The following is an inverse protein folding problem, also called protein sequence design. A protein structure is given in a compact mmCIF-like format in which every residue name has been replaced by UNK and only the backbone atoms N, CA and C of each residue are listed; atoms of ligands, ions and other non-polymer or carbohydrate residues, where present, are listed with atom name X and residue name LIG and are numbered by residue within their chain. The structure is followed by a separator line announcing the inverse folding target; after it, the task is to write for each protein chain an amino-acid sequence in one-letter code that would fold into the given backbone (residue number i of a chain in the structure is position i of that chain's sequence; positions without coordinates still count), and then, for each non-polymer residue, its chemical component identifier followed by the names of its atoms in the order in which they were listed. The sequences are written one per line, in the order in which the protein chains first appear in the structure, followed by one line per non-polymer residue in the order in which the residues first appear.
data_IF_262497101647
#
_entry.id   IF_262497101647
#
_cell.length_a   1.000
_cell.length_b   1.000
_cell.length_c   1.000
_cell.angle_alpha   90.00
_cell.angle_beta   90.00
_cell.angle_gamma   90.00
#
_symmetry.space_group_name_H-M   'P 1'
#
loop_
_entity.id
_entity.type
_entity.pdbx_description
1 polymer ?
#
# COMPACT_ATOMS: atom_id res chain seq x y z
N UNK A 1 12.69 7.95 -7.21
CA UNK A 1 11.44 8.06 -7.98
C UNK A 1 10.80 6.88 -6.90
N UNK A 2 8.91 7.58 -6.58
CA UNK A 2 8.81 6.57 -5.84
C UNK A 2 7.73 5.38 -6.50
N UNK A 3 7.55 4.28 -6.10
CA UNK A 3 7.21 3.32 -6.69
C UNK A 3 6.28 2.69 -5.66
N UNK A 4 4.93 1.75 -6.19
CA UNK A 4 3.74 1.01 -5.65
C UNK A 4 4.10 -0.17 -5.45
N UNK A 5 4.06 -0.90 -4.55
CA UNK A 5 4.06 -2.15 -4.63
C UNK A 5 3.26 -2.77 -3.51
N UNK A 6 2.13 -3.52 -3.97
CA UNK A 6 1.29 -3.96 -3.47
C UNK A 6 1.52 -5.68 -3.43
N UNK A 7 1.72 -7.24 -2.89
CA UNK A 7 2.03 -7.89 -2.68
C UNK A 7 0.73 -8.40 -2.12
N UNK A 8 -0.35 -9.17 -2.34
CA UNK A 8 -1.69 -9.77 -2.38
C UNK A 8 -1.09 -11.56 -1.67
N UNK A 9 -1.34 -11.51 -0.65
CA UNK A 9 -1.05 -12.94 0.13
C UNK A 9 -2.04 -13.89 -0.65
N UNK A 10 -1.04 -14.97 -0.72
CA UNK A 10 -2.12 -16.00 -0.89
C UNK A 10 -3.35 -16.79 -0.19
N UNK A 11 -3.87 -17.31 -0.21
CA UNK A 11 -4.75 -17.95 0.65
C UNK A 11 -4.34 -18.98 1.25
N UNK A 12 -4.21 -18.37 3.02
CA UNK A 12 -3.26 -19.41 3.66
C UNK A 12 -1.73 -18.73 3.56
N UNK A 13 -1.23 -17.88 3.31
CA UNK A 13 0.22 -17.21 3.68
C UNK A 13 0.43 -16.98 5.32
N UNK A 14 -0.74 -16.37 5.81
CA UNK A 14 -0.32 -15.87 7.19
C UNK A 14 0.45 -16.29 8.12
N UNK A 15 0.49 -17.87 8.50
CA UNK A 15 1.38 -18.42 9.09
C UNK A 15 3.03 -18.59 8.72
N UNK A 16 3.15 -18.41 7.25
CA UNK A 16 4.42 -18.24 6.69
C UNK A 16 4.23 -16.43 6.55
N UNK A 17 4.30 -15.77 6.85
CA UNK A 17 4.20 -14.67 7.16
C UNK A 17 4.42 -13.71 8.44
N UNK A 18 4.37 -14.48 9.29
CA UNK A 18 4.22 -14.89 10.72
C UNK A 18 6.17 -15.70 11.15
N UNK A 19 6.38 -16.32 10.88
CA UNK A 19 7.46 -16.88 10.66
C UNK A 19 8.95 -16.52 10.06
N UNK A 20 8.56 -15.32 8.89
CA UNK A 20 9.19 -14.43 7.74
C UNK A 20 9.43 -13.51 8.45
N UNK A 21 8.74 -13.33 9.50
CA UNK A 21 8.20 -11.70 10.15
C UNK A 21 9.85 -10.97 10.64
N UNK A 22 10.55 -11.70 11.01
CA UNK A 22 11.96 -11.03 11.32
C UNK A 22 13.19 -10.80 10.03
N UNK A 23 12.89 -11.57 9.18
CA UNK A 23 13.90 -11.36 8.04
C UNK A 23 12.97 -10.47 6.97
N UNK A 24 11.31 -10.52 7.43
CA UNK A 24 10.80 -9.21 6.29
C UNK A 24 11.49 -7.52 6.82
N UNK A 25 11.11 -7.77 8.19
CA UNK A 25 11.71 -6.32 9.20
C UNK A 25 12.99 -6.42 8.79
N UNK A 26 14.09 -7.34 8.79
CA UNK A 26 15.32 -6.46 8.63
C UNK A 26 15.50 -6.34 6.90
N UNK A 27 15.33 -6.96 6.04
CA UNK A 27 15.32 -6.31 4.49
C UNK A 27 14.53 -5.01 4.93
N UNK A 28 13.31 -4.81 5.46
CA UNK A 28 12.69 -3.45 5.18
C UNK A 28 13.44 -2.06 5.88
N UNK A 29 14.00 -2.54 6.42
CA UNK A 29 15.02 -1.41 7.79
C UNK A 29 16.44 -1.05 6.76
N UNK A 30 16.61 -2.06 5.49
CA UNK A 30 17.19 -0.93 4.82
C UNK A 30 17.23 0.01 3.77
N UNK A 31 15.98 0.24 3.74
CA UNK A 31 14.93 0.87 3.30
C UNK A 31 13.91 2.07 4.14
N UNK A 32 14.19 2.17 4.80
CA UNK A 32 13.46 2.94 6.34
C UNK A 32 13.32 4.51 5.90
N UNK A 33 14.73 5.24 5.42
CA UNK A 33 14.76 6.48 5.08
C UNK A 33 13.93 6.75 4.10
N UNK A 34 13.62 5.87 3.25
CA UNK A 34 13.18 6.26 1.66
C UNK A 34 11.71 5.42 1.69
N UNK A 35 11.21 4.91 2.39
CA UNK A 35 9.51 4.07 2.22
C UNK A 35 8.76 5.81 2.45
N UNK A 36 7.70 5.80 1.66
CA UNK A 36 6.68 6.89 1.91
C UNK A 36 5.21 6.31 2.67
N UNK A 37 5.15 5.12 2.37
CA UNK A 37 3.63 4.71 3.20
C UNK A 37 4.22 3.11 3.34
N UNK A 38 3.66 2.27 4.16
CA UNK A 38 3.94 1.01 4.41
C UNK A 38 2.65 0.32 5.31
N UNK A 39 2.44 -0.93 5.42
CA UNK A 39 1.79 -1.62 6.08
C UNK A 39 1.46 -2.96 5.52
N UNK A 40 0.49 -3.80 6.31
CA UNK A 40 -0.57 -4.80 5.92
C UNK A 40 -1.86 -5.20 5.69
N UNK A 41 -2.33 -5.25 4.61
CA UNK A 41 -3.76 -5.21 4.38
C UNK A 41 -4.43 -6.25 5.40
N UNK A 42 -5.14 -6.22 5.69
CA UNK A 42 -5.54 -7.22 6.68
C UNK A 42 -7.71 -7.73 6.58
N UNK A 43 -7.82 -9.22 7.59
CA UNK A 43 -9.07 -9.53 7.25
C UNK A 43 -9.99 -8.82 8.30
N UNK A 44 -9.65 -8.29 9.07
CA UNK A 44 -10.25 -7.60 10.43
C UNK A 44 -9.30 -6.31 11.47
N UNK A 45 -10.24 -6.28 12.61
CA UNK A 45 -10.02 -5.13 13.29
C UNK A 45 -9.66 -5.94 14.38
N UNK A 46 -8.40 -5.98 15.33
CA UNK A 46 -8.15 -6.30 16.04
C UNK A 46 -7.08 -7.55 16.36
N UNK A 47 -6.58 -7.90 17.47
CA UNK A 47 -5.29 -9.30 17.22
C UNK A 47 -5.61 -10.37 16.86
N UNK A 48 -6.72 -10.26 16.72
CA UNK A 48 -7.18 -12.26 15.51
C UNK A 48 -6.92 -11.62 14.39
N UNK A 49 -6.62 -10.32 13.53
CA UNK A 49 -6.55 -9.88 12.04
C UNK A 49 -5.58 -10.37 11.74
N UNK A 50 -5.75 -11.31 10.52
CA UNK A 50 -4.56 -11.90 9.89
C UNK A 50 -4.21 -10.89 8.40
N UNK A 51 -2.67 -10.74 7.79
CA UNK A 51 -2.47 -10.48 7.01
C UNK A 51 -2.93 -10.85 5.53
N UNK A 52 -3.60 -10.25 4.89
CA UNK A 52 -3.99 -10.38 3.63
C UNK A 52 -3.20 -9.67 2.42
N UNK A 53 -1.89 -8.94 2.56
CA UNK A 53 -1.54 -8.50 1.88
C UNK A 53 -0.06 -7.20 2.57
N UNK A 54 0.07 -6.80 1.51
CA UNK A 54 1.60 -5.55 2.40
C UNK A 54 1.62 -4.45 0.88
N UNK A 55 1.33 -3.46 1.85
CA UNK A 55 1.97 -1.82 0.88
C UNK A 55 2.83 -1.13 1.17
N UNK A 56 4.05 -1.08 0.19
CA UNK A 56 4.77 -0.26 0.20
C UNK A 56 4.89 0.54 -0.79
N UNK A 57 5.14 1.78 -0.40
CA UNK A 57 5.30 2.78 -1.45
C UNK A 57 6.72 3.29 -0.92
N UNK A 58 7.90 3.31 -1.86
CA UNK A 58 9.04 3.37 -1.65
C UNK A 58 10.02 4.67 -2.82
N UNK A 59 10.64 5.00 -2.52
CA UNK A 59 11.68 6.27 -3.47
C UNK A 59 12.98 5.12 -3.75
N UNK A 60 13.07 5.10 -4.94
CA UNK A 60 14.19 4.29 -5.43
C UNK A 60 14.65 4.90 -6.85
N UNK A 61 16.02 4.75 -7.08
CA UNK A 61 16.91 5.39 -7.87
C UNK A 61 15.98 4.94 -9.29
N UNK A 62 15.50 3.62 -9.27
CA UNK A 62 15.23 3.12 -11.01
C UNK A 62 14.27 2.38 -10.85
N UNK A 63 14.09 1.51 -12.04
CA UNK A 63 12.92 0.19 -11.96
C UNK A 63 13.54 -1.01 -11.83
N UNK A 64 14.72 -1.15 -11.76
CA UNK A 64 15.89 -2.68 -11.39
C UNK A 64 15.90 -2.57 -9.95
N UNK A 65 15.83 -1.22 -9.28
CA UNK A 65 15.92 -1.13 -7.79
C UNK A 65 14.31 -1.84 -6.91
N UNK A 66 13.88 -1.22 -8.34
CA UNK A 66 11.93 -1.44 -7.88
C UNK A 66 11.79 -2.70 -7.70
N UNK A 67 12.23 -3.59 -8.96
CA UNK A 67 12.22 -5.25 -8.93
C UNK A 67 13.02 -5.29 -8.20
N UNK A 68 14.11 -5.26 -7.32
CA UNK A 68 15.14 -6.01 -6.45
C UNK A 68 14.17 -5.66 -5.04
N UNK A 69 13.22 -4.26 -5.05
CA UNK A 69 12.99 -4.56 -3.65
C UNK A 69 11.79 -5.43 -3.56
N UNK A 70 11.02 -5.73 -4.65
CA UNK A 70 9.65 -6.20 -4.76
C UNK A 70 9.44 -7.93 -5.26
N UNK A 71 10.70 -8.10 -5.61
CA UNK A 71 11.07 -9.71 -5.79
C UNK A 71 12.31 -10.05 -5.03
N UNK A 72 12.92 -9.69 -4.50
CA UNK A 72 14.12 -10.00 -3.25
C UNK A 72 13.62 -10.13 -2.01
N UNK A 73 12.29 -8.91 -1.45
CA UNK A 73 11.73 -9.46 0.14
C UNK A 73 11.13 -10.80 0.15
N UNK A 74 11.37 -10.88 1.71
CA UNK A 74 11.37 -12.23 2.15
C UNK A 74 9.87 -12.79 1.76
N UNK A 75 8.98 -11.86 2.14
CA UNK A 75 7.64 -12.51 1.78
C UNK A 75 7.20 -12.93 0.49
N UNK A 76 8.06 -12.55 -0.80
CA UNK A 76 7.84 -13.05 -2.18
C UNK A 76 8.67 -14.08 -2.50
N UNK A 77 9.64 -14.02 -1.97
CA UNK A 77 10.79 -15.11 -2.10
C UNK A 77 10.48 -16.54 -1.22
N UNK A 78 9.61 -16.09 0.03
CA UNK A 78 9.23 -17.60 0.52
C UNK A 78 7.43 -17.98 -0.07
N UNK A 79 7.33 -17.44 -0.85
CA UNK A 79 5.86 -17.52 -2.11
C UNK A 79 4.73 -17.08 -1.43
N UNK A 80 5.16 -15.93 -0.24
CA UNK A 80 3.52 -15.59 0.37
C UNK A 80 2.61 -14.99 -0.54
N UNK A 81 3.27 -14.29 -1.45
CA UNK A 81 2.14 -13.43 -2.23
C UNK A 81 1.79 -14.51 -3.63
N UNK A 82 0.45 -14.29 -4.14
CA UNK A 82 -0.06 -14.73 -4.88
C UNK A 82 0.41 -13.62 -6.13
N UNK A 83 0.01 -12.64 -6.00
CA UNK A 83 0.87 -11.52 -6.90
C UNK A 83 1.19 -10.64 -6.37
N UNK A 84 1.92 -9.51 -7.89
CA UNK A 84 2.59 -8.46 -6.55
C UNK A 84 2.54 -7.25 -7.83
N UNK A 85 1.53 -6.11 -7.51
CA UNK A 85 1.25 -5.13 -8.56
C UNK A 85 2.45 -4.21 -7.87
N UNK A 86 3.61 -3.82 -9.07
CA UNK A 86 4.69 -2.67 -9.19
C UNK A 86 4.31 -1.91 -10.30
N UNK A 87 4.00 -0.63 -9.79
CA UNK A 87 4.32 0.33 -10.55
C UNK A 87 4.85 1.52 -10.43
N UNK A 88 4.88 2.34 -10.91
CA UNK A 88 5.54 3.62 -10.54
C UNK A 88 4.68 4.70 -9.96
N UNK A 89 4.75 5.25 -8.80
CA UNK A 89 3.72 6.34 -8.05
C UNK A 89 3.88 7.46 -8.49
N UNK A 90 3.05 8.15 -8.81
CA UNK A 90 2.96 9.89 -8.87
C UNK A 90 2.39 10.11 -7.93
N UNK A 91 3.17 10.54 -6.50
CA UNK A 91 2.44 11.34 -5.26
C UNK A 91 2.35 12.66 -5.24
N UNK A 92 0.98 12.81 -5.72
CA UNK A 92 -0.08 14.42 -5.49
C UNK A 92 -0.06 14.91 -4.02
N UNK A 93 0.25 14.30 -3.05
CA UNK A 93 0.15 14.98 -1.67
C UNK A 93 1.89 15.52 -1.81
N UNK A 94 2.67 14.90 -2.11
CA UNK A 94 3.88 15.39 -1.86
C UNK A 94 4.26 14.92 -0.05
N UNK A 95 3.43 14.06 0.54
CA UNK A 95 3.67 13.64 1.85
C UNK A 95 3.64 12.36 1.99
N UNK A 96 4.04 11.81 3.23
CA UNK A 96 4.17 10.55 3.81
C UNK A 96 3.39 10.22 4.59
N UNK A 97 3.12 8.80 5.17
CA UNK A 97 2.48 8.55 6.02
C UNK A 97 2.73 8.79 7.39
N UNK A 98 4.01 9.02 7.64
CA UNK A 98 4.63 9.85 8.98
C UNK A 98 3.85 11.49 9.07
N UNK A 99 3.64 12.10 8.25
CA UNK A 99 3.08 13.21 8.15
C UNK A 99 1.87 13.59 8.67
N UNK A 100 1.08 12.41 8.28
CA UNK A 100 -0.40 11.73 8.78
C UNK A 100 -0.85 11.84 10.37
N UNK A 101 -1.60 12.87 10.77
CA UNK A 101 -1.63 13.56 12.10
C UNK A 101 -3.39 13.44 12.50
N UNK A 102 -3.84 13.55 11.37
CA UNK A 102 -5.78 13.96 11.67
C UNK A 102 -6.40 12.71 11.99
N UNK A 103 -5.85 12.08 12.70
CA UNK A 103 -5.93 10.14 13.33
C UNK A 103 -7.72 10.93 13.98
N UNK A 104 -8.86 9.98 13.62
CA UNK A 104 -10.07 10.23 14.20
C UNK A 104 -10.44 8.92 15.26
N UNK A 105 -10.94 9.35 16.42
CA UNK A 105 -11.32 8.04 17.42
C UNK A 105 -12.16 7.32 16.53
N UNK A 106 -12.11 5.85 16.40
CA UNK A 106 -13.02 5.27 16.06
C UNK A 106 -13.45 4.53 14.41
N UNK A 107 -12.06 5.77 13.67
CA UNK A 107 -12.07 5.18 12.29
C UNK A 107 -10.68 4.00 11.82
N UNK A 108 -11.16 3.22 10.85
CA UNK A 108 -9.89 2.24 10.07
C UNK A 108 -9.26 3.24 9.33
N UNK A 109 -8.77 2.55 8.71
CA UNK A 109 -7.46 2.91 7.73
C UNK A 109 -7.75 1.86 6.88
N UNK A 110 -7.84 2.60 5.32
CA UNK A 110 -7.97 1.51 4.31
C UNK A 110 -7.23 2.07 3.00
N UNK A 111 -6.21 0.98 2.55
CA UNK A 111 -5.74 1.33 1.18
C UNK A 111 -6.91 0.54 -0.06
N UNK A 112 -7.45 1.60 -0.97
CA UNK A 112 -7.94 2.09 -2.28
C UNK A 112 -6.59 1.66 -3.22
N UNK A 113 -7.31 0.77 -4.21
CA UNK A 113 -6.73 0.52 -5.78
C UNK A 113 -7.89 0.64 -6.29
N UNK A 114 -7.45 1.82 -7.65
CA UNK A 114 -8.63 2.37 -8.62
C UNK A 114 -7.92 1.60 -10.02
N UNK A 115 -8.33 0.67 -10.80
CA UNK A 115 -7.22 0.49 -11.93
C UNK A 115 -8.21 0.42 -12.88
N UNK A 116 -8.36 1.88 -12.90
CA UNK A 116 -9.54 2.46 -14.17
C UNK A 116 -8.73 2.93 -15.03
N UNK A 117 -7.63 3.39 -15.61
CA UNK A 117 -6.65 3.85 -16.05
C UNK A 117 -7.24 5.62 -15.75
N UNK A 118 -7.19 6.28 -15.38
CA UNK A 118 -7.31 7.14 -14.90
C UNK A 118 -6.42 8.27 -14.05
N UNK A 119 -6.09 9.25 -14.60
CA UNK A 119 -5.34 10.52 -14.29
C UNK A 119 -5.18 10.94 -13.18
N UNK A 120 -4.78 10.74 -11.69
CA UNK A 120 -5.42 11.46 -10.34
C UNK A 120 -5.37 13.00 -10.75
N UNK A 121 -6.35 13.11 -10.64
CA UNK A 121 -7.29 14.80 -9.60
C UNK A 121 -6.56 14.96 -8.31
N UNK A 122 -6.34 16.66 -8.30
CA UNK A 122 -6.15 17.37 -7.10
C UNK A 122 -7.04 16.75 -6.04
N UNK A 123 -6.97 15.72 -5.26
CA UNK A 123 -8.03 15.39 -3.57
C UNK A 123 -7.99 15.95 -2.28
N UNK A 124 -8.38 16.66 -1.96
CA UNK A 124 -7.94 17.33 -0.65
C UNK A 124 -8.77 17.05 0.45
N UNK A 125 -8.43 16.15 1.28
CA UNK A 125 -9.52 15.53 3.10
C UNK A 125 -8.66 15.44 3.79
N UNK A 126 -8.47 15.95 4.95
CA UNK A 126 -7.81 15.92 6.21
C UNK A 126 -7.58 14.19 6.66
N UNK A 127 -8.42 13.23 5.94
CA UNK A 127 -8.04 12.13 6.04
C UNK A 127 -7.26 11.24 5.28
N UNK A 128 -6.92 12.27 4.28
CA UNK A 128 -5.40 11.37 3.44
C UNK A 128 -4.69 11.17 3.87
N UNK A 129 -3.61 9.81 3.90
CA UNK A 129 -2.50 9.49 4.34
C UNK A 129 -2.00 9.81 3.18
N UNK A 130 -1.74 8.87 2.44
CA UNK A 130 -1.48 9.15 0.94
C UNK A 130 -2.47 9.04 -0.11
N UNK A 131 -2.17 9.44 -1.68
CA UNK A 131 -2.73 9.32 -2.86
C UNK A 131 -1.72 10.16 -4.00
N UNK A 132 -2.01 9.30 -4.93
CA UNK A 132 -1.29 9.03 -6.60
C UNK A 132 -1.92 8.35 -7.41
N UNK A 133 -1.27 8.65 -8.76
CA UNK A 133 -1.51 8.03 -9.64
C UNK A 133 -0.65 6.86 -9.55
N UNK A 134 -1.15 5.59 -10.56
CA UNK A 134 -0.16 4.67 -10.45
C UNK A 134 0.10 4.36 -12.15
N UNK A 135 0.91 4.57 -12.58
CA UNK A 135 1.79 4.26 -14.12
C UNK A 135 2.66 2.64 -14.15
N UNK A 136 2.45 2.59 -15.47
CA UNK A 136 3.98 1.66 -15.66
C UNK A 136 4.85 1.86 -15.51
N UNK A 137 5.64 0.81 -15.67
CA UNK A 137 7.48 1.12 -15.04
C UNK A 137 7.95 1.79 -16.05
N UNK A 138 7.46 1.98 -17.48
CA UNK A 138 8.20 2.77 -18.08
C UNK A 138 7.64 4.38 -18.43
N UNK A 139 6.07 4.49 -17.82
CA UNK A 139 5.96 5.53 -17.62
C UNK A 139 4.89 6.39 -18.46
N UNK A 140 4.91 5.56 -19.28
CA UNK A 140 4.08 5.77 -20.88
C UNK A 140 2.15 5.55 -20.37
N UNK A 141 1.87 4.07 -19.69
CA UNK A 141 0.70 4.32 -19.73
C UNK A 141 0.40 4.56 -17.99
N UNK A 142 -0.99 5.28 -17.49
CA UNK A 142 -1.90 5.47 -16.59
C UNK A 142 -2.89 4.18 -16.28
N UNK A 143 -2.48 3.44 -15.10
CA UNK A 143 -3.06 2.22 -14.81
C UNK A 143 -4.35 2.49 -14.02
N UNK A 144 -3.87 4.17 -13.03
CA UNK A 144 -5.19 4.25 -12.39
C UNK A 144 -4.65 5.08 -11.21
N UNK A 145 -5.22 5.15 -10.04
CA UNK A 145 -5.24 5.77 -8.96
C UNK A 145 -4.86 4.98 -7.58
N UNK A 146 -4.10 5.26 -6.47
CA UNK A 146 -4.15 4.60 -5.71
C UNK A 146 -4.16 5.79 -3.84
N UNK A 147 -4.50 5.12 -2.97
CA UNK A 147 -4.77 6.40 -2.10
C UNK A 147 -4.69 5.14 -0.54
N UNK A 148 -4.01 5.42 0.73
CA UNK A 148 -4.44 5.14 1.99
C UNK A 148 -5.03 6.15 2.51
N UNK A 149 -5.89 6.08 3.35
CA UNK A 149 -7.00 6.79 3.82
C UNK A 149 -7.57 6.50 5.27
N UNK A 150 -8.10 7.39 5.96
CA UNK A 150 -8.67 7.29 7.44
C UNK A 150 -10.36 7.31 7.01
N UNK A 151 -10.96 5.93 7.48
CA UNK A 151 -12.69 6.44 7.00
C UNK A 151 -13.12 5.74 8.68
N UNK A 152 -14.88 5.87 8.66
CA UNK A 152 -15.39 5.83 9.71
C UNK A 152 -15.64 3.85 9.13
N UNK A 153 -15.70 3.82 7.99
CA UNK A 153 -16.02 2.46 7.22
C UNK A 153 -15.38 2.30 5.92
N UNK A 154 -15.16 1.10 5.00
CA UNK A 154 -15.16 0.90 3.94
C UNK A 154 -15.85 1.39 2.77
N UNK A 155 -17.06 1.96 3.04
CA UNK A 155 -18.52 2.66 2.31
C UNK A 155 -17.62 4.03 1.83
N UNK A 156 -17.18 4.73 3.48
CA UNK A 156 -16.77 6.23 3.75
C UNK A 156 -15.58 6.24 2.39
N UNK A 157 -14.56 4.88 2.98
CA UNK A 157 -13.43 5.42 2.15
C UNK A 157 -13.24 5.28 0.46
N UNK A 158 -13.99 3.87 0.16
CA UNK A 158 -14.29 3.94 -1.10
C UNK A 158 -14.85 5.20 -2.24
N UNK A 159 -15.88 6.23 -1.01
CA UNK A 159 -16.25 7.32 -1.50
C UNK A 159 -15.08 8.65 -2.00
N UNK A 160 -14.26 7.92 -1.18
CA UNK A 160 -12.72 9.14 -0.97
C UNK A 160 -12.16 9.29 -2.67
N UNK A 161 -12.17 7.96 -3.23
CA UNK A 161 -11.49 7.41 -4.39
C UNK A 161 -12.70 6.80 -5.37
N UNK A 162 -13.51 7.44 -5.92
CA UNK A 162 -14.72 6.21 -6.75
C UNK A 162 -13.95 5.81 -7.88
N UNK A 163 -13.83 4.58 -8.38
CA UNK A 163 -13.51 4.31 -10.03
C UNK A 163 -14.21 4.34 -11.07
N UNK A 164 -13.93 5.23 -12.06
CA UNK A 164 -14.23 5.68 -13.28
C UNK A 164 -14.88 4.28 -13.96
N UNK A 165 -16.19 4.67 -14.97
CA UNK A 165 -16.61 3.79 -15.75
C UNK A 165 -16.92 2.63 -15.18
N UNK A 166 -16.83 1.40 -15.82
CA UNK A 166 -17.46 0.23 -15.33
C UNK A 166 -16.05 -0.66 -13.83
N UNK A 167 -15.39 0.13 -13.86
CA UNK A 167 -14.40 -0.41 -12.76
C UNK A 167 -14.31 -0.32 -11.51
N UNK A 168 -14.23 -1.02 -10.33
CA UNK A 168 -14.55 -0.88 -9.48
C UNK A 168 -13.25 -0.42 -8.40
N UNK A 169 -13.18 0.43 -7.41
CA UNK A 169 -12.36 0.09 -6.39
C UNK A 169 -12.13 -0.72 -5.25
N UNK A 170 -11.10 -1.18 -5.43
CA UNK A 170 -10.56 -2.34 -4.39
C UNK A 170 -10.15 -1.61 -2.85
N UNK A 171 -11.13 -2.07 -1.67
CA UNK A 171 -10.93 -1.42 -0.70
C UNK A 171 -10.50 -2.39 0.55
N UNK A 172 -9.33 -1.97 0.78
CA UNK A 172 -8.72 -3.18 1.54
C UNK A 172 -7.86 -2.42 3.22
N UNK A 173 -8.47 -3.17 4.28
CA UNK A 173 -8.45 -2.52 5.23
C UNK A 173 -6.68 -2.54 5.97
N UNK A 174 -6.22 -1.54 5.93
CA UNK A 174 -4.63 -1.52 6.35
C UNK A 174 -4.57 -0.83 7.75
N UNK A 175 -3.34 -0.63 8.02
CA UNK A 175 -2.85 -0.08 9.18
C UNK A 175 -1.50 0.48 8.70
N UNK A 176 -1.00 1.39 9.41
CA UNK A 176 0.66 1.53 9.45
C UNK A 176 1.42 0.64 9.50
N UNK A 177 2.31 0.26 8.73
CA UNK A 177 2.92 -0.93 9.16
C UNK A 177 4.39 -0.25 10.00
N UNK A 178 5.51 -0.74 10.47
CA UNK A 178 6.59 -0.59 11.54
C UNK A 178 7.19 -1.85 12.05
N UNK A 179 7.90 -1.75 12.33
CA UNK A 179 8.67 -2.70 13.62
C UNK A 179 7.92 -2.82 15.18
N UNK A 180 7.41 -3.40 15.10
CA UNK A 180 6.54 -3.50 16.92
C UNK A 180 8.40 -2.80 17.47
N UNK A 181 7.78 -1.46 18.29
CA UNK A 181 8.91 -1.54 19.37
C UNK A 181 8.15 -2.20 20.16
N UNK A 182 9.36 -2.95 21.25
CA UNK A 182 9.62 -3.68 22.34
C UNK A 182 9.48 -2.96 23.47
#
# INVERSE_FOLDING_TARGET
MEYFVYGRDRPGAFPLKVRMSNEHWDFMDRYADRLVARGPTLTGHGDDAESTGSLHIVDLPDVRAAREFAYEEPYFRAGAFESVLLCRFDNVLGHTMWDFTGAVEGYGRYLLVALDGSEPEPLTSPHLIVYGGLRSLDGETVLGRAAAVEAPNPEAAAALLPARGDAHTEVHLWRFGGRPTE
#
